data_IF_133545425978
#
_entry.id   IF_133545425978
#
_cell.length_a   1.000
_cell.length_b   1.000
_cell.length_c   1.000
_cell.angle_alpha   90.00
_cell.angle_beta   90.00
_cell.angle_gamma   90.00
#
_symmetry.space_group_name_H-M   'P 1'
#
loop_
_entity.id
_entity.type
_entity.pdbx_description
1 polymer ?
#
# COMPACT_ATOMS: atom_id res chain seq x y z
N UNK A 1 -27.79 17.94 0.37
CA UNK A 1 -26.73 17.68 -0.13
C UNK A 1 -25.72 18.11 -1.16
N UNK A 2 -26.00 18.06 -2.27
CA UNK A 2 -25.47 18.81 -3.22
C UNK A 2 -24.64 20.00 -3.35
N UNK A 3 -25.86 20.94 -2.78
CA UNK A 3 -24.74 22.02 -2.74
C UNK A 3 -23.34 22.32 -1.65
N UNK A 4 -23.67 21.74 -0.88
CA UNK A 4 -22.48 21.41 0.35
C UNK A 4 -21.15 20.66 -0.64
N UNK A 5 -21.42 19.66 -1.00
CA UNK A 5 -20.44 18.82 -1.97
C UNK A 5 -19.51 19.61 -3.05
N UNK A 6 -20.49 20.26 -3.67
CA UNK A 6 -20.05 21.50 -4.78
C UNK A 6 -19.24 22.64 -4.10
N UNK A 7 -19.62 23.17 -2.45
CA UNK A 7 -19.22 23.99 -2.19
C UNK A 7 -17.75 23.66 -1.49
N UNK A 8 -17.44 22.08 -0.65
CA UNK A 8 -16.25 21.55 -0.54
C UNK A 8 -15.50 21.45 -2.04
N UNK A 9 -16.13 21.02 -3.48
CA UNK A 9 -15.10 21.03 -3.96
C UNK A 9 -14.37 22.19 -4.69
N UNK A 10 -15.36 23.64 -4.81
CA UNK A 10 -14.75 24.80 -5.05
C UNK A 10 -13.86 25.25 -4.06
N UNK A 11 -13.83 25.07 -2.63
CA UNK A 11 -13.36 25.67 -1.41
C UNK A 11 -12.01 24.46 -2.15
N UNK A 12 -11.85 23.59 -2.15
CA UNK A 12 -10.91 22.56 -2.09
C UNK A 12 -9.64 22.81 -3.48
N UNK A 13 -10.48 23.05 -4.93
CA UNK A 13 -10.01 23.88 -5.56
C UNK A 13 -9.24 24.63 -5.35
N UNK A 14 -9.91 25.62 -5.36
CA UNK A 14 -9.13 27.57 -4.90
C UNK A 14 -8.00 27.10 -3.67
N UNK A 15 -8.32 26.82 -2.91
CA UNK A 15 -7.21 26.37 -2.13
C UNK A 15 -5.86 25.52 -2.43
N UNK A 16 -5.78 24.63 -3.59
CA UNK A 16 -5.01 24.17 -4.25
C UNK A 16 -4.03 25.35 -5.24
N UNK A 17 -4.92 26.14 -5.52
CA UNK A 17 -4.42 27.07 -6.66
C UNK A 17 -3.71 28.06 -5.54
N UNK A 18 -4.18 28.46 -4.66
CA UNK A 18 -3.46 29.36 -3.71
C UNK A 18 -2.56 28.69 -2.87
N UNK A 19 -2.37 27.45 -2.29
CA UNK A 19 -1.24 26.80 -1.87
C UNK A 19 -0.06 26.66 -2.91
N UNK A 20 -0.02 26.48 -4.55
CA UNK A 20 0.62 26.01 -5.41
C UNK A 20 1.33 27.33 -5.61
N UNK A 21 0.31 28.45 -5.90
CA UNK A 21 0.96 29.50 -5.67
C UNK A 21 2.26 30.07 -4.87
N UNK A 22 1.93 30.15 -3.30
CA UNK A 22 2.96 29.82 -2.85
C UNK A 22 4.01 29.05 -2.39
N UNK A 23 4.27 27.76 -3.07
CA UNK A 23 5.40 26.88 -3.69
C UNK A 23 4.96 26.25 -4.81
N UNK A 24 5.34 26.97 -5.24
CA UNK A 24 5.29 26.53 -7.32
C UNK A 24 5.80 24.95 -7.15
N UNK A 25 7.66 24.70 -6.27
CA UNK A 25 8.30 24.30 -6.46
C UNK A 25 7.52 22.45 -6.03
N UNK A 26 6.39 22.78 -5.39
CA UNK A 26 5.88 21.47 -4.12
C UNK A 26 5.57 20.43 -5.46
N UNK A 27 5.92 19.42 -5.65
CA UNK A 27 5.60 18.45 -6.35
C UNK A 27 5.58 18.66 -8.22
N UNK A 28 7.02 19.35 -8.31
CA UNK A 28 6.97 20.00 -9.73
C UNK A 28 7.15 18.93 -10.88
N UNK A 29 7.50 18.07 -10.69
CA UNK A 29 7.98 16.79 -11.76
C UNK A 29 6.59 15.93 -12.11
N UNK A 30 4.97 16.04 -11.31
CA UNK A 30 3.98 15.22 -11.07
C UNK A 30 2.97 15.61 -11.49
N UNK A 31 2.52 14.88 -12.38
CA UNK A 31 1.54 15.49 -13.46
C UNK A 31 0.10 15.46 -12.49
N UNK A 32 0.19 14.68 -11.25
CA UNK A 32 -1.33 14.37 -10.40
C UNK A 32 -1.27 15.13 -8.98
N UNK A 33 -0.47 16.67 -9.18
CA UNK A 33 -0.36 17.28 -7.84
C UNK A 33 -1.53 17.80 -7.59
N UNK A 34 -3.18 18.31 -7.83
CA UNK A 34 -3.89 18.00 -7.60
C UNK A 34 -4.57 17.46 -6.39
N UNK A 35 -4.72 15.74 -7.32
CA UNK A 35 -4.86 14.38 -6.44
C UNK A 35 -4.26 14.49 -4.86
N UNK A 36 -2.51 14.45 -4.88
CA UNK A 36 -1.45 14.38 -4.45
C UNK A 36 -2.41 15.53 -3.25
N UNK A 37 -2.57 16.61 -3.47
CA UNK A 37 -2.55 17.80 -2.48
C UNK A 37 -4.18 17.56 -1.76
N UNK A 38 -5.09 16.90 -2.69
CA UNK A 38 -6.51 17.09 -1.70
C UNK A 38 -6.33 15.19 -0.68
N UNK A 39 -5.25 14.95 -1.04
CA UNK A 39 -5.06 13.37 -0.38
C UNK A 39 -3.92 13.89 1.06
N UNK A 40 -3.00 14.84 0.92
CA UNK A 40 -2.68 15.40 2.06
C UNK A 40 -3.35 16.53 2.87
N UNK A 41 -4.23 16.68 1.96
CA UNK A 41 -5.45 17.68 2.70
C UNK A 41 -6.57 17.08 3.60
N UNK A 42 -6.82 15.96 2.85
CA UNK A 42 -7.89 15.00 3.61
C UNK A 42 -7.01 14.33 5.05
N UNK A 43 -6.13 13.65 4.81
CA UNK A 43 -5.65 13.40 5.78
C UNK A 43 -5.21 14.36 6.99
N UNK A 44 -4.61 15.73 6.67
CA UNK A 44 -4.92 16.80 7.49
C UNK A 44 -5.64 17.12 8.40
N UNK A 45 -6.94 17.23 7.60
CA UNK A 45 -8.60 17.16 8.20
C UNK A 45 -8.76 16.17 9.12
N UNK A 46 -8.98 15.05 8.92
CA UNK A 46 -9.15 14.13 9.85
C UNK A 46 -7.82 13.68 10.63
N UNK A 47 -7.19 13.71 10.89
CA UNK A 47 -5.85 13.29 11.57
C UNK A 47 -6.12 13.50 12.83
N UNK A 48 -6.47 14.97 13.58
CA UNK A 48 -7.40 15.39 15.06
C UNK A 48 -8.29 14.63 15.40
N UNK A 49 -8.99 14.46 14.63
CA UNK A 49 -10.46 13.76 14.39
C UNK A 49 -10.15 12.33 15.24
N UNK A 50 -9.16 11.68 14.61
CA UNK A 50 -8.69 10.14 14.44
C UNK A 50 -7.70 10.07 15.75
N UNK A 51 -7.17 10.87 15.78
CA UNK A 51 -6.56 11.05 17.34
C UNK A 51 -7.10 10.86 18.44
N UNK A 52 -8.09 11.60 18.49
CA UNK A 52 -8.82 11.70 19.81
C UNK A 52 -10.12 10.78 19.86
N UNK A 53 -10.35 9.51 19.00
CA UNK A 53 -10.89 8.55 18.99
C UNK A 53 -10.76 7.82 20.18
N UNK A 54 -11.51 7.69 20.84
CA UNK A 54 -11.47 6.90 21.83
C UNK A 54 -12.45 5.41 21.54
N UNK A 55 -13.42 5.79 20.82
CA UNK A 55 -13.94 4.54 20.20
C UNK A 55 -13.69 3.44 19.09
N UNK A 56 -12.94 2.37 18.94
CA UNK A 56 -12.73 2.17 17.69
C UNK A 56 -13.57 1.26 16.55
N UNK A 57 -13.99 1.46 16.00
CA UNK A 57 -14.24 0.73 14.78
C UNK A 57 -14.26 -0.96 15.37
N UNK A 58 -15.55 -1.64 15.14
CA UNK A 58 -15.70 -3.26 15.54
C UNK A 58 -15.06 -4.05 14.76
N UNK A 59 -14.70 -3.71 13.18
CA UNK A 59 -13.93 -4.17 12.39
C UNK A 59 -12.12 -4.45 12.59
N UNK A 60 -11.61 -5.35 12.37
CA UNK A 60 -10.28 -5.50 13.03
C UNK A 60 -9.44 -4.56 12.07
N UNK A 61 -9.48 -4.75 10.88
CA UNK A 61 -9.18 -4.35 10.52
C UNK A 61 -9.27 -2.68 10.27
N UNK A 62 -10.12 -1.91 10.13
CA UNK A 62 -10.42 -0.59 10.49
C UNK A 62 -10.06 -0.44 12.10
N UNK A 63 -9.95 -0.68 12.91
CA UNK A 63 -9.35 -0.97 13.97
C UNK A 63 -7.88 -0.45 14.11
N UNK A 64 -7.11 -1.31 13.55
CA UNK A 64 -5.80 -1.42 13.21
C UNK A 64 -4.91 -0.12 12.29
N UNK A 65 -5.94 0.36 11.28
CA UNK A 65 -6.03 1.50 10.74
C UNK A 65 -5.94 2.66 11.77
N UNK A 66 -6.99 2.95 12.73
CA UNK A 66 -7.27 4.39 13.57
C UNK A 66 -5.92 3.97 14.35
N UNK A 67 -5.59 2.86 15.03
CA UNK A 67 -4.06 2.45 16.10
C UNK A 67 -2.90 2.71 15.11
N UNK A 68 -2.82 2.61 13.81
CA UNK A 68 -1.55 2.84 13.43
C UNK A 68 -1.24 4.56 12.83
N UNK A 69 -2.54 5.38 12.64
CA UNK A 69 -3.05 6.77 12.38
C UNK A 69 -2.64 7.52 13.82
N UNK A 70 -3.42 6.85 15.24
CA UNK A 70 -2.38 7.08 16.19
C UNK A 70 -1.19 6.95 17.28
N UNK A 71 -0.28 5.99 15.99
CA UNK A 71 0.43 6.47 16.63
C UNK A 71 1.50 5.12 17.07
N UNK A 72 0.04 4.08 17.57
CA UNK A 72 0.22 3.18 18.87
C UNK A 72 0.80 1.93 17.90
N UNK A 73 0.86 1.83 16.79
CA UNK A 73 2.05 0.74 15.65
C UNK A 73 2.53 1.26 14.86
N UNK A 74 4.09 1.13 15.39
CA UNK A 74 5.36 1.10 14.40
C UNK A 74 4.92 0.14 12.91
N UNK A 75 4.77 0.32 11.85
CA UNK A 75 4.87 0.08 10.72
C UNK A 75 6.59 0.13 10.46
N UNK A 76 7.33 -0.83 10.06
CA UNK A 76 8.35 -0.54 9.25
C UNK A 76 8.11 0.18 7.95
N UNK A 77 8.48 1.54 7.59
CA UNK A 77 8.63 2.01 6.20
C UNK A 77 8.32 1.21 5.00
N UNK A 78 7.30 0.65 4.51
CA UNK A 78 6.96 -0.03 3.09
C UNK A 78 7.60 1.35 1.99
N UNK A 79 8.65 1.63 1.98
CA UNK A 79 9.20 2.26 0.73
C UNK A 79 8.03 2.49 -0.78
N UNK A 80 7.61 3.69 -0.64
CA UNK A 80 7.27 3.92 -1.85
C UNK A 80 8.33 3.98 -2.84
N UNK A 81 8.38 3.14 -3.86
CA UNK A 81 8.88 3.16 -5.18
C UNK A 81 7.99 3.77 -5.94
N UNK A 82 8.28 4.79 -6.19
CA UNK A 82 8.65 6.07 -7.61
C UNK A 82 9.27 5.03 -8.19
N UNK A 83 9.34 4.93 -9.62
CA UNK A 83 10.35 5.02 -10.23
C UNK A 83 10.86 6.61 -11.11
N UNK A 84 12.15 6.79 -10.93
CA UNK A 84 12.94 7.73 -11.79
C UNK A 84 14.02 6.71 -11.78
N UNK A 85 14.68 6.73 -13.44
CA UNK A 85 15.80 6.18 -13.70
C UNK A 85 17.80 6.70 -13.33
N UNK A 86 18.09 6.07 -13.77
CA UNK A 86 20.08 6.32 -14.11
C UNK A 86 20.63 6.19 -12.64
N UNK A 87 22.17 5.08 -12.46
CA UNK A 87 22.50 5.08 -13.50
C UNK A 87 23.79 3.88 -12.57
N UNK A 88 24.44 2.79 -13.45
CA UNK A 88 25.78 2.32 -13.05
C UNK A 88 25.36 0.90 -13.58
N UNK A 89 26.40 0.61 -14.92
CA UNK A 89 27.10 -0.11 -15.18
C UNK A 89 27.22 -1.07 -14.19
N UNK A 90 27.51 -2.88 -14.85
CA UNK A 90 27.70 -3.45 -15.65
C UNK A 90 27.36 -4.82 -16.22
N UNK A 91 27.41 -5.55 -17.36
CA UNK A 91 26.55 -6.37 -18.10
C UNK A 91 27.48 -8.20 -17.91
N UNK A 92 27.03 -8.90 -17.99
CA UNK A 92 25.47 -9.62 -19.01
C UNK A 92 24.94 -11.02 -17.65
N UNK A 93 23.71 -11.51 -18.73
CA UNK A 93 23.29 -12.58 -18.83
C UNK A 93 22.01 -13.71 -18.33
N UNK A 94 21.32 -13.93 -18.69
CA UNK A 94 20.36 -14.33 -19.17
C UNK A 94 18.79 -15.13 -18.09
N UNK A 95 17.93 -14.94 -19.14
CA UNK A 95 16.37 -15.78 -18.75
C UNK A 95 16.12 -16.87 -17.87
N UNK A 96 15.93 -16.52 -16.32
CA UNK A 96 15.23 -17.08 -15.60
C UNK A 96 14.13 -16.35 -15.61
N UNK A 97 13.21 -17.45 -15.91
CA UNK A 97 11.61 -17.97 -15.88
C UNK A 97 10.99 -17.71 -14.57
N UNK A 98 10.15 -16.81 -14.11
CA UNK A 98 9.28 -17.07 -12.73
C UNK A 98 9.46 -18.67 -12.21
N UNK A 99 9.94 -18.95 -11.46
CA UNK A 99 10.02 -20.11 -10.55
C UNK A 99 8.61 -20.70 -10.79
N UNK A 100 8.36 -21.68 -11.14
CA UNK A 100 6.53 -21.79 -11.25
C UNK A 100 6.56 -22.30 -9.49
N UNK A 101 5.64 -21.89 -8.93
CA UNK A 101 5.31 -22.28 -7.39
C UNK A 101 4.32 -23.45 -8.10
N UNK A 102 5.18 -24.80 -7.39
CA UNK A 102 5.02 -25.90 -7.80
C UNK A 102 4.43 -26.39 -6.38
N UNK A 103 3.55 -27.86 -6.06
CA UNK A 103 3.63 -28.73 -5.04
C UNK A 103 4.82 -29.33 -5.02
N UNK A 104 5.52 -29.54 -4.00
CA UNK A 104 6.58 -30.10 -3.25
C UNK A 104 6.57 -32.20 -3.10
N UNK A 105 4.97 -31.89 -2.86
CA UNK A 105 5.02 -33.69 -2.35
C UNK A 105 4.07 -34.12 -3.91
N UNK A 106 3.69 -33.16 -4.74
CA UNK A 106 3.05 -34.39 -5.88
C UNK A 106 4.43 -35.10 -7.06
N UNK A 107 4.02 -36.39 -7.43
CA UNK A 107 4.95 -37.20 -8.59
C UNK A 107 5.23 -35.72 -9.50
N UNK A 108 3.77 -35.44 -9.86
CA UNK A 108 3.40 -34.39 -11.14
C UNK A 108 3.44 -33.10 -10.53
N UNK A 109 4.41 -32.08 -10.87
CA UNK A 109 4.14 -30.86 -9.89
C UNK A 109 3.19 -29.90 -10.16
N UNK A 110 1.63 -30.16 -9.52
CA UNK A 110 0.63 -29.22 -9.84
C UNK A 110 1.35 -27.63 -9.18
N UNK A 111 0.83 -26.68 -10.38
CA UNK A 111 0.37 -25.58 -9.52
C UNK A 111 0.13 -24.96 -8.63
N UNK A 112 0.34 -24.15 -7.67
CA UNK A 112 -0.28 -23.73 -6.24
C UNK A 112 0.14 -22.56 -5.55
N UNK A 113 -0.96 -22.09 -5.09
CA UNK A 113 -1.12 -20.70 -4.72
C UNK A 113 -1.20 -21.22 -2.91
N UNK A 114 -1.31 -22.41 -2.48
CA UNK A 114 -1.07 -22.27 -0.96
C UNK A 114 0.34 -22.58 -0.67
N UNK A 115 0.49 -22.50 0.80
CA UNK A 115 1.71 -22.22 1.70
C UNK A 115 1.19 -22.85 2.95
N UNK A 116 2.16 -23.47 3.68
CA UNK A 116 2.11 -24.01 4.86
C UNK A 116 2.33 -22.52 5.47
N UNK A 117 1.78 -22.62 6.96
CA UNK A 117 2.04 -21.38 8.06
C UNK A 117 3.21 -21.92 8.80
N UNK A 118 3.76 -23.00 8.94
CA UNK A 118 4.67 -23.69 9.51
C UNK A 118 5.83 -23.58 9.18
N UNK A 119 6.25 -24.02 7.96
CA UNK A 119 7.65 -23.97 7.22
C UNK A 119 7.48 -23.12 6.05
N UNK A 120 6.75 -22.69 5.21
CA UNK A 120 6.09 -22.06 4.33
C UNK A 120 6.18 -23.16 3.19
N UNK A 121 6.33 -23.91 3.15
CA UNK A 121 6.69 -25.12 1.85
C UNK A 121 5.24 -24.94 1.08
N UNK A 122 5.16 -25.07 -0.35
CA UNK A 122 4.31 -24.90 -1.39
C UNK A 122 4.31 -26.27 -1.81
N UNK A 123 2.27 -26.68 -0.89
CA UNK A 123 1.60 -27.82 -1.53
C UNK A 123 -0.08 -27.46 -1.88
N UNK A 124 -0.23 -28.75 -2.50
CA UNK A 124 -1.72 -28.58 -2.83
C UNK A 124 -2.83 -28.98 -1.66
N UNK A 125 -4.09 -28.56 -1.69
CA UNK A 125 -4.81 -28.89 -0.73
C UNK A 125 -4.50 -30.46 -0.09
N UNK A 126 -4.52 -31.00 -0.79
CA UNK A 126 -4.04 -32.69 -0.51
C UNK A 126 -2.64 -32.95 0.35
N UNK A 127 -1.77 -32.21 -0.28
CA UNK A 127 -0.25 -32.15 0.60
C UNK A 127 -0.45 -31.63 1.56
N UNK A 128 -0.89 -30.35 1.64
CA UNK A 128 -0.31 -29.31 2.45
C UNK A 128 -0.27 -29.67 4.24
N UNK A 129 -1.40 -30.89 4.36
CA UNK A 129 -0.72 -31.43 5.96
C UNK A 129 0.29 -32.21 6.25
N UNK A 130 1.11 -32.66 5.20
CA UNK A 130 2.34 -33.69 4.96
C UNK A 130 3.75 -32.57 4.58
N UNK A 131 3.61 -31.70 4.24
CA UNK A 131 4.60 -30.84 4.10
C UNK A 131 5.62 -30.29 4.72
N UNK A 132 5.20 -30.22 6.19
CA UNK A 132 5.85 -30.41 7.24
C UNK A 132 6.68 -31.92 7.75
N UNK A 133 6.14 -32.88 7.25
CA UNK A 133 7.04 -33.96 7.58
C UNK A 133 7.73 -34.33 6.27
N UNK A 134 8.49 -33.07 5.79
CA UNK A 134 9.75 -33.48 4.99
C UNK A 134 10.63 -32.66 5.43
#
# INVERSE_FOLDING_TARGET
MCLFYHLVDVLCFNAYILFTSVDPSWNSGKNFKRRLFLQQLGRALIAPATANRSHFPRGPFAASLVLQAQGQVHQEEGHEKQGEEEEKEEKPQPGLSRKRKACLLCPNPKRVRSQCIKCRGYACRKNLALVCLQ
#
